data_IF_980068835937
#
_entry.id   IF_980068835937
#
_cell.length_a   1.000
_cell.length_b   1.000
_cell.length_c   1.000
_cell.angle_alpha   90.00
_cell.angle_beta   90.00
_cell.angle_gamma   90.00
#
_symmetry.space_group_name_H-M   'P 1'
#
loop_
_entity.id
_entity.type
_entity.pdbx_description
1 polymer ?
#
# COMPACT_ATOMS: atom_id res chain seq x y z
N UNK A 1 1.68 31.30 25.52
CA UNK A 1 1.05 30.84 24.47
C UNK A 1 1.03 29.00 24.31
N UNK A 2 -0.34 28.72 24.77
CA UNK A 2 -0.47 27.41 25.23
C UNK A 2 -0.37 26.28 23.47
N UNK A 3 0.89 25.77 23.94
CA UNK A 3 1.51 24.93 22.69
C UNK A 3 1.25 23.32 23.29
N UNK A 4 0.66 23.07 22.43
CA UNK A 4 0.47 21.57 22.33
C UNK A 4 1.13 20.05 21.18
N UNK A 5 1.89 18.87 21.57
CA UNK A 5 2.45 18.17 21.13
C UNK A 5 1.94 17.00 21.26
N UNK A 6 1.85 16.68 19.70
CA UNK A 6 0.90 15.63 18.91
C UNK A 6 2.17 14.10 19.01
N UNK A 7 1.64 13.36 19.97
CA UNK A 7 3.00 12.40 19.89
C UNK A 7 2.29 10.98 19.09
N UNK A 8 2.96 10.58 17.50
CA UNK A 8 2.97 9.88 17.19
C UNK A 8 3.52 8.79 17.09
N UNK A 9 3.35 7.22 17.11
CA UNK A 9 4.06 6.01 17.43
C UNK A 9 4.85 6.05 16.05
N UNK A 10 6.02 5.67 16.43
CA UNK A 10 7.60 5.43 15.59
C UNK A 10 6.84 4.11 14.15
N UNK A 11 6.14 3.64 14.40
CA UNK A 11 5.57 2.34 13.44
C UNK A 11 4.62 3.11 12.49
N UNK A 12 3.64 4.51 12.42
CA UNK A 12 3.04 4.83 11.50
C UNK A 12 3.78 6.20 11.48
N UNK A 13 5.16 6.09 10.63
CA UNK A 13 5.55 7.33 9.77
C UNK A 13 4.40 7.92 8.82
N UNK A 14 3.81 7.68 8.20
CA UNK A 14 2.73 7.92 7.16
C UNK A 14 1.53 8.88 8.00
N UNK A 15 1.31 8.66 9.54
CA UNK A 15 0.89 9.24 9.80
C UNK A 15 1.32 10.69 10.51
N UNK A 16 2.69 10.67 10.89
CA UNK A 16 3.26 11.70 11.08
C UNK A 16 3.58 12.80 9.96
N UNK A 17 3.92 12.56 8.52
CA UNK A 17 3.91 13.39 7.75
C UNK A 17 2.74 13.80 7.49
N UNK A 18 1.44 13.05 7.71
CA UNK A 18 0.47 13.25 7.74
C UNK A 18 0.15 15.07 8.45
N UNK A 19 0.18 14.74 9.49
CA UNK A 19 -0.01 15.82 10.75
C UNK A 19 1.16 16.77 11.00
N UNK A 20 2.22 16.34 10.34
CA UNK A 20 3.25 17.26 10.32
C UNK A 20 2.56 18.52 9.07
N UNK A 21 2.40 17.94 7.97
CA UNK A 21 1.58 18.85 6.72
C UNK A 21 0.46 19.31 6.92
N UNK A 22 -0.34 18.48 8.01
CA UNK A 22 -1.74 19.28 8.15
C UNK A 22 -2.05 20.48 9.18
N UNK A 23 -0.57 20.40 10.18
CA UNK A 23 -0.48 21.55 11.27
C UNK A 23 1.04 22.11 11.18
N UNK A 24 1.14 22.70 9.65
CA UNK A 24 2.32 23.94 9.39
C UNK A 24 2.56 24.94 9.63
N UNK A 25 1.04 25.02 9.43
CA UNK A 25 0.84 26.64 9.73
C UNK A 25 0.39 27.12 11.23
N UNK A 26 0.01 26.11 12.33
CA UNK A 26 -0.57 26.12 13.46
C UNK A 26 0.56 26.33 14.16
N UNK A 27 1.27 27.60 14.97
CA UNK A 27 2.23 28.05 16.04
C UNK A 27 1.89 27.22 17.19
N UNK A 28 -0.02 26.91 17.80
CA UNK A 28 0.09 25.93 18.97
C UNK A 28 0.19 24.74 18.92
N UNK A 29 0.59 23.97 17.64
CA UNK A 29 0.62 22.47 17.46
C UNK A 29 1.86 22.30 16.99
N UNK A 30 2.46 21.14 17.67
CA UNK A 30 3.92 20.62 17.34
C UNK A 30 3.81 19.07 17.08
N UNK A 31 4.03 18.67 16.20
CA UNK A 31 4.12 17.14 16.30
C UNK A 31 5.60 16.49 16.02
N UNK A 32 5.32 15.25 17.15
CA UNK A 32 6.95 14.69 17.01
C UNK A 32 6.51 13.12 16.97
N UNK A 33 7.53 12.33 16.19
CA UNK A 33 7.40 11.00 16.41
C UNK A 33 8.10 10.38 17.76
N UNK A 34 7.24 9.28 18.18
CA UNK A 34 7.68 8.65 19.62
C UNK A 34 8.54 7.74 19.35
N UNK A 35 9.76 7.95 19.03
CA UNK A 35 11.49 6.93 18.75
C UNK A 35 11.44 5.90 20.56
N UNK A 36 10.78 6.33 21.34
CA UNK A 36 11.32 5.73 22.38
C UNK A 36 10.15 4.09 22.16
N UNK A 37 11.50 2.89 22.05
CA UNK A 37 10.92 1.90 22.72
C UNK A 37 10.42 1.70 24.24
N UNK A 38 8.96 1.60 24.34
CA UNK A 38 8.80 1.09 25.50
C UNK A 38 9.10 1.74 26.82
N UNK A 39 8.25 3.02 27.18
CA UNK A 39 8.59 3.46 28.46
C UNK A 39 7.28 4.43 28.60
N UNK A 40 6.73 3.69 29.41
CA UNK A 40 5.28 3.41 30.36
C UNK A 40 5.85 5.19 30.46
N UNK A 41 4.36 6.18 30.04
CA UNK A 41 4.52 7.30 30.98
C UNK A 41 4.77 7.09 32.80
N UNK A 42 6.03 8.00 33.20
CA UNK A 42 5.62 8.04 34.86
C UNK A 42 4.19 8.46 35.19
N UNK A 43 3.68 8.24 36.10
CA UNK A 43 2.20 8.28 36.90
C UNK A 43 2.16 9.89 36.85
N UNK A 44 3.28 10.86 37.20
CA UNK A 44 2.95 11.98 37.33
C UNK A 44 2.96 12.71 36.49
N UNK A 45 3.16 12.56 34.95
CA UNK A 45 2.66 13.18 34.10
C UNK A 45 1.04 13.26 33.59
N UNK A 46 0.50 12.04 34.05
CA UNK A 46 -0.76 11.80 33.22
C UNK A 46 -2.15 12.20 33.55
N UNK A 47 -2.05 13.53 34.03
CA UNK A 47 -3.07 14.39 34.19
C UNK A 47 -3.70 15.41 33.46
N UNK A 48 -2.65 15.29 32.42
CA UNK A 48 -2.06 16.24 31.28
C UNK A 48 -2.10 15.58 29.59
N UNK A 49 -2.25 14.48 29.35
CA UNK A 49 -2.21 13.54 28.35
C UNK A 49 -3.34 12.54 28.37
N UNK A 50 -4.25 13.18 26.85
CA UNK A 50 -5.06 12.04 25.87
C UNK A 50 -4.19 11.31 25.04
N UNK A 51 -4.90 9.88 24.74
CA UNK A 51 -4.74 9.19 24.17
C UNK A 51 -5.70 8.60 22.99
N UNK A 52 -5.52 9.21 22.18
CA UNK A 52 -5.94 8.89 20.97
C UNK A 52 -6.00 7.79 20.13
N UNK A 53 -7.21 6.83 19.15
CA UNK A 53 -6.98 5.85 18.61
C UNK A 53 -6.02 5.78 17.72
N UNK A 54 -5.05 4.94 17.02
CA UNK A 54 -3.88 4.55 16.89
C UNK A 54 -2.50 4.34 17.95
N UNK A 55 -3.00 5.12 19.15
CA UNK A 55 -1.38 5.41 19.99
C UNK A 55 -1.35 6.84 20.11
N UNK A 56 -1.83 8.15 18.84
CA UNK A 56 -1.63 9.21 19.05
C UNK A 56 -1.92 9.51 20.53
N UNK A 57 -0.50 9.92 21.13
CA UNK A 57 -0.95 11.01 22.45
C UNK A 57 -0.79 12.24 22.54
N UNK A 58 -1.68 13.01 22.55
CA UNK A 58 -1.76 15.01 23.07
C UNK A 58 -1.16 15.12 24.34
N UNK A 59 -0.29 15.99 23.95
CA UNK A 59 0.47 16.58 25.68
C UNK A 59 0.70 17.89 25.06
N UNK A 60 -0.24 18.85 26.34
CA UNK A 60 0.12 19.79 26.53
C UNK A 60 1.36 20.38 26.89
N UNK A 61 2.10 20.98 26.18
CA UNK A 61 3.31 21.91 27.14
C UNK A 61 2.85 23.12 27.88
N UNK A 62 3.01 23.07 28.98
CA UNK A 62 2.37 24.74 29.63
C UNK A 62 3.68 24.92 30.32
N UNK A 63 4.33 26.03 30.32
CA UNK A 63 5.25 27.35 30.92
C UNK A 63 5.39 26.27 31.99
N UNK A 64 6.94 25.85 32.06
CA UNK A 64 7.24 25.54 33.27
C UNK A 64 7.31 26.53 34.13
N UNK A 65 6.33 26.84 34.62
CA UNK A 65 6.54 27.33 36.29
C UNK A 65 7.28 26.57 37.12
N UNK A 66 8.83 26.34 37.12
CA UNK A 66 9.66 25.61 38.43
C UNK A 66 8.44 25.83 39.69
N UNK A 67 8.42 24.51 40.22
CA UNK A 67 8.05 24.20 41.69
C UNK A 67 7.73 22.74 41.37
N UNK A 68 8.70 21.87 41.59
CA UNK A 68 8.40 20.92 42.50
C UNK A 68 8.46 20.88 43.68
N UNK A 69 7.68 20.02 44.30
CA UNK A 69 7.37 20.00 46.01
C UNK A 69 8.79 18.71 46.15
N UNK A 70 9.51 19.80 46.98
CA UNK A 70 11.05 18.99 47.53
C UNK A 70 10.36 18.56 48.95
N UNK A 71 10.36 17.34 49.09
CA UNK A 71 10.31 16.72 50.38
C UNK A 71 10.51 16.85 51.89
N UNK A 72 9.46 17.02 52.72
CA UNK A 72 9.56 16.87 54.08
C UNK A 72 11.16 17.04 54.61
N UNK A 73 10.61 18.24 55.79
CA UNK A 73 10.84 18.67 57.17
C UNK A 73 10.17 19.58 58.03
N UNK A 74 9.41 18.95 58.73
CA UNK A 74 9.05 19.90 59.72
C UNK A 74 9.65 19.93 60.67
N UNK A 75 10.10 20.76 61.73
CA UNK A 75 9.90 21.04 63.19
C UNK A 75 8.86 22.06 63.23
N UNK A 76 8.20 21.55 64.26
CA UNK A 76 7.36 22.77 64.91
C UNK A 76 7.65 23.75 65.02
N UNK A 77 6.70 24.70 64.81
CA UNK A 77 6.95 26.39 65.85
C UNK A 77 5.29 26.61 65.75
N UNK A 78 4.62 26.91 67.08
CA UNK A 78 3.14 27.28 66.89
C UNK A 78 3.34 29.06 66.50
N UNK A 79 2.44 29.77 65.60
CA UNK A 79 1.89 30.72 65.70
C UNK A 79 0.55 30.68 64.86
N UNK A 80 -0.14 30.78 66.01
CA UNK A 80 -2.00 30.99 65.59
C UNK A 80 -1.84 32.52 64.96
N UNK A 81 -2.16 32.49 63.57
CA UNK A 81 -2.87 33.71 63.44
C UNK A 81 -2.45 33.92 61.97
N UNK A 82 -3.53 34.12 60.91
CA UNK A 82 -2.98 34.19 59.66
C UNK A 82 -3.55 33.33 58.52
N UNK A 83 -4.09 32.81 58.11
CA UNK A 83 -4.45 32.18 56.55
C UNK A 83 -5.40 32.54 56.35
N UNK A 84 -6.24 33.03 56.66
CA UNK A 84 -7.66 33.21 55.11
C UNK A 84 -8.00 34.20 54.58
N UNK A 85 -6.33 34.56 53.51
CA UNK A 85 -6.23 34.99 52.62
C UNK A 85 -5.59 34.60 51.16
N UNK A 86 -5.27 33.40 51.76
CA UNK A 86 -4.30 32.07 50.73
C UNK A 86 -5.99 31.57 50.12
N UNK A 87 -6.57 30.80 51.07
CA UNK A 87 -7.88 30.33 50.57
C UNK A 87 -8.32 30.83 49.41
N UNK A 88 -8.96 32.12 49.85
CA UNK A 88 -9.57 32.70 48.65
C UNK A 88 -8.51 32.63 46.83
N UNK A 89 -7.11 33.01 47.18
CA UNK A 89 -6.39 32.77 46.13
C UNK A 89 -6.30 31.85 45.45
N UNK A 90 -6.42 30.51 46.01
CA UNK A 90 -6.51 29.12 45.60
C UNK A 90 -7.48 28.62 45.02
N UNK A 91 -8.51 28.82 45.14
CA UNK A 91 -10.16 28.77 44.86
C UNK A 91 -10.42 29.59 43.41
N UNK A 92 -9.38 30.53 43.31
CA UNK A 92 -9.40 31.66 41.88
C UNK A 92 -8.44 30.47 41.03
N UNK A 93 -7.13 30.48 41.17
CA UNK A 93 -6.61 29.50 40.80
C UNK A 93 -7.32 28.00 40.26
N UNK A 94 -7.54 27.66 40.94
CA UNK A 94 -8.64 26.12 40.97
C UNK A 94 -9.88 26.70 39.87
N UNK A 95 -10.56 27.76 40.15
CA UNK A 95 -11.50 28.14 38.71
C UNK A 95 -11.34 28.13 37.35
N UNK A 96 -9.96 28.99 37.54
CA UNK A 96 -9.40 29.17 36.43
C UNK A 96 -8.68 27.96 35.51
N UNK A 97 -8.00 26.98 36.70
CA UNK A 97 -7.69 25.71 35.87
C UNK A 97 -8.98 25.16 35.53
N UNK A 98 -10.01 25.06 36.03
CA UNK A 98 -11.20 24.29 35.55
C UNK A 98 -11.35 25.08 34.09
N UNK A 99 -11.63 26.03 33.94
CA UNK A 99 -12.52 26.96 32.77
C UNK A 99 -11.11 26.70 32.07
N UNK A 100 -9.65 26.62 31.78
CA UNK A 100 -9.31 26.18 30.41
C UNK A 100 -8.94 24.86 30.27
N UNK A 101 -9.41 23.80 31.50
CA UNK A 101 -9.53 22.52 30.90
C UNK A 101 -10.40 22.40 30.30
N UNK A 102 -12.20 23.14 30.54
CA UNK A 102 -13.02 23.12 29.84
C UNK A 102 -12.77 23.98 28.55
N UNK A 103 -12.03 24.99 28.16
CA UNK A 103 -11.40 24.69 26.60
C UNK A 103 -11.22 24.06 25.89
N UNK A 104 -10.24 23.23 26.61
CA UNK A 104 -9.08 22.17 26.20
C UNK A 104 -10.21 21.39 26.11
N UNK A 105 -10.83 20.62 26.60
CA UNK A 105 -11.68 19.72 26.44
C UNK A 105 -12.91 20.30 25.14
N UNK A 106 -13.10 21.33 25.08
CA UNK A 106 -14.64 22.12 23.69
C UNK A 106 -13.50 21.85 22.47
N UNK A 107 -12.41 22.26 22.52
CA UNK A 107 -11.51 22.29 21.43
C UNK A 107 -11.00 20.34 20.92
N UNK A 108 -10.95 20.14 21.83
CA UNK A 108 -10.04 18.35 21.48
C UNK A 108 -11.89 17.70 21.62
N UNK A 109 -13.21 18.10 21.81
CA UNK A 109 -14.06 16.93 21.54
C UNK A 109 -14.87 18.24 20.15
N UNK A 110 -14.73 19.17 20.03
CA UNK A 110 -15.27 19.87 19.11
C UNK A 110 -14.72 20.50 17.76
N UNK A 111 -13.38 19.81 17.89
CA UNK A 111 -12.77 20.29 16.48
C UNK A 111 -11.38 18.58 16.09
N UNK A 112 -11.03 18.58 17.42
CA UNK A 112 -9.36 17.87 16.90
C UNK A 112 -9.96 16.46 16.51
N UNK A 113 -10.76 15.78 17.99
CA UNK A 113 -11.32 14.27 17.59
C UNK A 113 -12.05 13.89 16.64
N UNK A 114 -13.16 14.85 15.79
CA UNK A 114 -14.07 14.15 14.98
C UNK A 114 -13.43 15.07 13.12
N UNK A 115 -12.32 15.86 13.61
CA UNK A 115 -11.33 15.94 11.93
C UNK A 115 -10.47 14.57 12.54
N UNK A 116 -10.20 14.10 13.23
CA UNK A 116 -9.65 12.43 13.03
C UNK A 116 -10.18 11.44 12.50
N UNK A 117 -11.73 11.28 12.45
CA UNK A 117 -12.60 10.51 12.57
C UNK A 117 -13.08 10.63 11.22
N UNK A 118 -13.11 11.90 10.93
CA UNK A 118 -13.58 11.90 9.28
C UNK A 118 -12.17 11.76 8.57
N UNK A 119 -11.10 12.08 8.66
CA UNK A 119 -10.14 11.79 7.83
C UNK A 119 -10.18 9.94 7.63
N UNK A 120 -10.35 9.43 9.04
CA UNK A 120 -10.33 8.00 9.18
C UNK A 120 -11.24 6.91 7.97
N UNK A 121 -12.37 7.65 8.19
CA UNK A 121 -13.75 7.53 7.82
C UNK A 121 -13.13 7.37 5.84
N UNK A 122 -12.38 8.38 5.45
CA UNK A 122 -12.39 8.70 4.35
C UNK A 122 -11.23 7.98 3.95
N UNK A 123 -10.00 7.71 4.78
CA UNK A 123 -9.33 6.89 4.17
C UNK A 123 -9.20 5.37 4.22
N UNK A 124 -10.54 4.75 4.97
CA UNK A 124 -11.26 3.62 4.97
C UNK A 124 -11.61 3.33 3.77
N UNK A 125 -12.72 4.50 3.39
CA UNK A 125 -13.12 4.13 1.85
C UNK A 125 -12.15 4.33 0.72
N UNK A 126 -10.95 4.92 0.92
CA UNK A 126 -10.19 4.68 -0.04
C UNK A 126 -9.31 3.87 -0.12
N UNK A 127 -9.25 2.74 1.01
CA UNK A 127 -8.52 1.42 0.99
C UNK A 127 -10.02 0.75 0.30
N UNK A 128 -10.77 0.30 0.81
CA UNK A 128 -11.84 -0.17 -0.05
C UNK A 128 -11.79 -0.92 -1.37
N UNK A 129 -11.94 0.79 -1.81
CA UNK A 129 -11.83 1.08 -3.31
C UNK A 129 -10.67 0.61 -3.69
N UNK A 130 -9.56 1.10 -3.35
CA UNK A 130 -8.03 0.46 -3.59
C UNK A 130 -7.69 -1.10 -3.91
N UNK A 131 -8.64 -1.67 -2.69
CA UNK A 131 -8.71 -3.18 -2.61
C UNK A 131 -9.41 -3.89 -3.68
N UNK A 132 -10.91 -3.27 -4.23
CA UNK A 132 -11.67 -3.97 -5.46
C UNK A 132 -11.22 -3.32 -6.34
N UNK A 133 -10.39 -2.57 -6.69
CA UNK A 133 -9.14 -2.65 -8.14
C UNK A 133 -8.33 -3.46 -8.13
N UNK A 134 -7.51 -3.68 -6.85
CA UNK A 134 -6.54 -4.39 -6.88
C UNK A 134 -6.95 -5.80 -7.12
N UNK A 135 -8.19 -6.31 -6.93
CA UNK A 135 -8.79 -7.54 -7.10
C UNK A 135 -9.49 -7.42 -8.23
N UNK A 136 -9.68 -6.68 -8.83
CA UNK A 136 -10.22 -6.56 -10.85
C UNK A 136 -8.89 -6.94 -11.66
N UNK A 137 -8.77 -6.02 -11.01
CA UNK A 137 -7.02 -6.31 -11.55
C UNK A 137 -6.31 -7.67 -12.21
N UNK A 138 -6.16 -8.22 -10.87
CA UNK A 138 -5.88 -9.52 -10.57
C UNK A 138 -6.93 -10.56 -11.24
N UNK A 139 -7.86 -10.25 -11.31
CA UNK A 139 -8.96 -11.58 -12.13
C UNK A 139 -8.59 -10.77 -13.91
N UNK A 140 -8.61 -9.61 -14.06
CA UNK A 140 -8.05 -8.92 -15.72
C UNK A 140 -6.63 -10.07 -16.15
N UNK A 141 -5.55 -10.00 -15.16
CA UNK A 141 -4.60 -10.55 -15.62
C UNK A 141 -4.45 -11.94 -15.45
N UNK A 142 -5.44 -12.62 -14.63
CA UNK A 142 -5.77 -14.09 -14.66
C UNK A 142 -6.44 -14.88 -15.71
N UNK A 143 -7.39 -13.60 -16.43
CA UNK A 143 -7.88 -13.71 -17.99
C UNK A 143 -6.88 -13.58 -18.93
N UNK A 144 -6.46 -12.37 -19.02
CA UNK A 144 -4.86 -12.77 -19.88
C UNK A 144 -3.85 -13.60 -20.09
N UNK A 145 -3.99 -14.25 -18.80
CA UNK A 145 -2.77 -15.09 -18.37
C UNK A 145 -3.28 -16.53 -19.48
N UNK A 146 -5.07 -17.11 -19.41
CA UNK A 146 -5.41 -17.68 -19.84
C UNK A 146 -5.83 -17.79 -21.28
N UNK A 147 -5.65 -16.49 -21.83
CA UNK A 147 -6.07 -16.23 -23.25
C UNK A 147 -4.24 -16.39 -23.59
N UNK A 148 -3.57 -16.10 -23.52
CA UNK A 148 -2.05 -16.27 -23.66
C UNK A 148 -1.42 -17.87 -23.78
N UNK A 149 -2.29 -18.73 -22.97
CA UNK A 149 -1.75 -19.68 -22.87
C UNK A 149 -2.81 -20.33 -24.10
N UNK A 150 -3.71 -20.19 -24.17
CA UNK A 150 -4.62 -20.81 -25.39
C UNK A 150 -4.02 -19.96 -26.62
N UNK A 151 -3.67 -18.90 -27.33
CA UNK A 151 -3.11 -18.65 -28.40
C UNK A 151 -1.85 -19.21 -28.07
N UNK A 152 -1.15 -19.64 -27.21
CA UNK A 152 0.59 -20.13 -27.39
C UNK A 152 -0.28 -22.16 -28.14
N UNK A 153 -0.97 -22.43 -27.21
CA UNK A 153 -1.44 -23.78 -27.48
C UNK A 153 -1.85 -23.48 -29.41
N UNK A 154 -3.01 -22.64 -29.51
CA UNK A 154 -3.08 -22.91 -31.06
C UNK A 154 -1.99 -22.40 -31.97
N UNK A 155 -1.29 -21.65 -32.02
CA UNK A 155 0.34 -21.70 -32.53
C UNK A 155 0.72 -22.82 -32.45
N UNK A 156 0.93 -23.83 -31.65
CA UNK A 156 1.72 -24.94 -31.61
C UNK A 156 1.03 -25.74 -32.57
N UNK A 157 -0.20 -26.10 -31.95
CA UNK A 157 -1.49 -26.86 -33.12
C UNK A 157 -1.06 -26.66 -34.47
N UNK A 158 -1.10 -25.52 -34.76
CA UNK A 158 -1.19 -25.08 -36.28
C UNK A 158 0.25 -25.06 -36.86
N UNK A 159 1.33 -24.67 -36.10
CA UNK A 159 3.13 -25.30 -36.23
C UNK A 159 2.62 -26.94 -36.64
N UNK A 160 2.22 -27.77 -35.70
CA UNK A 160 2.24 -29.40 -35.81
C UNK A 160 1.29 -29.67 -37.55
N UNK A 161 0.60 -28.83 -37.62
CA UNK A 161 -0.33 -29.27 -38.69
C UNK A 161 0.59 -28.87 -40.06
N UNK A 162 1.43 -27.69 -39.74
CA UNK A 162 1.93 -27.60 -41.03
C UNK A 162 3.35 -28.35 -41.53
N UNK A 163 4.12 -28.86 -40.08
CA UNK A 163 4.83 -29.83 -40.36
C UNK A 163 4.25 -30.97 -40.56
N UNK A 164 3.20 -31.50 -40.32
CA UNK A 164 2.27 -32.97 -41.28
C UNK A 164 2.07 -32.56 -42.88
N UNK A 165 1.89 -31.46 -42.39
CA UNK A 165 1.41 -31.24 -44.19
C UNK A 165 3.10 -31.32 -44.54
N UNK A 166 3.80 -30.56 -44.91
CA UNK A 166 5.19 -30.18 -45.16
C UNK A 166 5.38 -32.32 -45.13
N UNK A 167 5.87 -32.85 -44.28
CA UNK A 167 5.85 -34.17 -44.41
C UNK A 167 4.90 -34.89 -45.31
N UNK A 168 3.86 -35.15 -45.22
CA UNK A 168 2.51 -35.12 -46.25
C UNK A 168 2.98 -34.59 -47.87
N UNK A 169 3.98 -33.40 -48.16
CA UNK A 169 3.84 -33.27 -49.65
C UNK A 169 5.79 -34.24 -50.26
N UNK A 170 6.70 -34.03 -48.79
CA UNK A 170 8.06 -34.42 -49.27
C UNK A 170 7.58 -36.25 -49.62
N UNK A 171 7.04 -36.65 -48.71
CA UNK A 171 6.17 -38.66 -49.37
C UNK A 171 5.79 -38.49 -50.67
N UNK A 172 4.33 -37.36 -51.25
CA UNK A 172 4.03 -37.02 -52.37
C UNK A 172 5.40 -37.24 -53.43
N UNK A 173 6.07 -36.03 -53.38
CA UNK A 173 7.50 -35.67 -53.81
C UNK A 173 7.84 -37.08 -53.98
N UNK A 174 8.29 -37.82 -53.19
CA UNK A 174 9.36 -39.15 -53.20
C UNK A 174 8.80 -40.12 -53.94
N UNK A 175 7.38 -40.29 -53.75
CA UNK A 175 6.61 -41.37 -54.67
C UNK A 175 6.75 -41.17 -56.30
N UNK A 176 6.31 -39.01 -56.74
CA UNK A 176 6.57 -39.06 -57.61
C UNK A 176 8.11 -39.25 -58.24
N UNK A 177 8.84 -39.13 -57.50
CA UNK A 177 9.95 -40.07 -57.89
C UNK A 177 10.88 -40.83 -58.32
N UNK A 178 10.01 -41.56 -57.48
CA UNK A 178 10.15 -42.89 -57.55
C UNK A 178 9.54 -43.55 -59.04
N UNK A 179 8.22 -42.54 -59.29
CA UNK A 179 7.54 -42.92 -61.36
C UNK A 179 8.39 -42.40 -62.03
N UNK A 180 9.48 -41.67 -61.48
CA UNK A 180 9.67 -41.17 -62.85
C UNK A 180 11.17 -42.25 -63.28
N UNK A 181 11.87 -43.38 -62.43
CA UNK A 181 11.97 -44.20 -63.07
C UNK A 181 11.51 -45.34 -63.96
N UNK A 182 10.50 -46.26 -63.55
CA UNK A 182 9.69 -46.84 -64.69
C UNK A 182 9.60 -46.32 -65.63
N UNK A 183 8.84 -44.59 -65.52
CA UNK A 183 8.03 -43.91 -66.81
C UNK A 183 9.64 -44.01 -67.90
N UNK A 184 10.60 -43.22 -67.46
CA UNK A 184 12.35 -43.85 -68.16
C UNK A 184 12.26 -44.85 -68.91
N UNK A 185 11.83 -45.71 -68.21
CA UNK A 185 12.26 -47.31 -68.93
C UNK A 185 11.24 -47.33 -70.02
N UNK A 186 9.89 -47.22 -69.30
CA UNK A 186 9.13 -47.09 -70.92
C UNK A 186 9.22 -46.67 -72.04
N UNK A 187 9.81 -44.99 -71.77
CA UNK A 187 9.81 -44.09 -72.79
C UNK A 187 10.96 -44.92 -73.72
N UNK A 188 11.96 -45.29 -73.17
CA UNK A 188 13.47 -45.93 -73.97
C UNK A 188 12.98 -47.44 -74.53
N UNK A 189 12.09 -48.01 -74.08
CA UNK A 189 11.55 -49.13 -74.72
C UNK A 189 10.76 -48.90 -75.64
N UNK A 190 9.75 -47.77 -76.05
CA UNK A 190 8.69 -47.43 -76.91
C UNK A 190 10.00 -46.69 -78.20
N UNK A 191 10.85 -46.12 -77.94
CA UNK A 191 11.78 -45.60 -78.47
C UNK A 191 13.11 -46.58 -79.46
N UNK A 192 13.42 -47.48 -78.29
CA UNK A 192 13.82 -48.48 -78.72
C UNK A 192 13.42 -49.67 -79.62
N UNK A 193 11.80 -49.91 -79.22
CA UNK A 193 11.05 -50.69 -80.38
C UNK A 193 11.18 -49.76 -81.69
N UNK A 194 11.25 -48.19 -82.05
CA UNK A 194 10.85 -47.39 -82.54
C UNK A 194 11.62 -47.45 -84.17
N UNK A 195 13.21 -48.27 -83.81
CA UNK A 195 14.24 -47.65 -85.09
C UNK A 195 13.81 -48.65 -86.36
N UNK A 196 12.77 -49.42 -86.62
CA UNK A 196 12.46 -50.44 -87.76
C UNK A 196 11.21 -50.08 -88.78
N UNK A 197 10.52 -48.67 -88.35
CA UNK A 197 9.30 -48.77 -89.09
C UNK A 197 9.65 -47.95 -90.40
N UNK A 198 10.46 -46.57 -90.18
CA UNK A 198 11.09 -45.48 -91.28
C UNK A 198 12.07 -45.88 -92.44
N UNK A 199 12.91 -46.75 -92.12
CA UNK A 199 13.43 -47.15 -93.49
C UNK A 199 13.40 -48.16 -94.38
N UNK A 200 12.20 -48.36 -94.37
CA UNK A 200 11.63 -49.58 -95.56
C UNK A 200 10.52 -49.63 -96.82
N UNK A 201 10.47 -48.05 -97.31
CA UNK A 201 9.60 -47.37 -98.42
C UNK A 201 10.22 -46.48 -98.77
N UNK A 202 11.31 -46.71 -99.58
CA UNK A 202 11.77 -46.72 -100.94
C UNK A 202 12.79 -46.88 -101.95
N UNK A 203 12.24 -48.24 -102.28
CA UNK A 203 13.05 -48.69 -103.51
C UNK A 203 11.84 -48.69 -104.52
#
# INVERSE_FOLDING_TARGET
>A
MESYILVVPAKESSLFEYLERRFKGDPAVSVVLDRRATRRPSPAAASRSVVLFQGVTVIRRGDATTDAPESVQTPCRAEEGGNRMSDGQEMLEDRQRVDRWLEESQYLLGRLIPGYLDDRDRLRVRLVSAEAESDRLRQEMEALRRDLAGLQGELQYQRSEQTAAAEAFASVLNQLTELQKPLGEVHRRLTAVQPGIINGVHA
#
